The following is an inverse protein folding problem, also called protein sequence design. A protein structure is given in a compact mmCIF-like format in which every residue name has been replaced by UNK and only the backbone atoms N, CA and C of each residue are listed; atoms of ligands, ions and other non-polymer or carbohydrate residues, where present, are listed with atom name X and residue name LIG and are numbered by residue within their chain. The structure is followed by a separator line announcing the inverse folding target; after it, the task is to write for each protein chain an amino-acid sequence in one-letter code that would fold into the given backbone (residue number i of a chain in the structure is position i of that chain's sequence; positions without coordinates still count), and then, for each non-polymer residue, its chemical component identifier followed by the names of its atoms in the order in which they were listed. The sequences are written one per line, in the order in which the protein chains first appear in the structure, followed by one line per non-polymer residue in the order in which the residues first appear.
data_IF_859908080351
#
_entry.id   IF_859908080351
#
_cell.length_a   1.000
_cell.length_b   1.000
_cell.length_c   1.000
_cell.angle_alpha   90.00
_cell.angle_beta   90.00
_cell.angle_gamma   90.00
#
_symmetry.space_group_name_H-M   'P 1'
#
loop_
_entity.id
_entity.type
_entity.pdbx_description
1 polymer ?
#
# COMPACT_ATOMS: atom_id res chain seq x y z
N UNK A 1 -4.32 28.15 -34.91
CA UNK A 1 -5.89 28.15 -33.79
C UNK A 1 -6.17 26.72 -33.92
N UNK A 2 -5.59 25.86 -32.37
CA UNK A 2 -6.13 26.76 -30.96
C UNK A 2 -5.57 25.50 -30.09
N UNK A 3 -3.63 25.97 -29.60
CA UNK A 3 -3.86 25.55 -28.31
C UNK A 3 -4.00 25.83 -26.93
N UNK A 4 -4.44 27.39 -27.47
CA UNK A 4 -4.56 28.32 -26.06
C UNK A 4 -6.25 27.81 -25.09
N UNK A 5 -6.86 26.97 -25.74
CA UNK A 5 -8.21 27.40 -25.07
C UNK A 5 -8.34 26.11 -24.33
N UNK A 6 -7.16 25.27 -24.28
CA UNK A 6 -7.42 23.84 -23.11
C UNK A 6 -6.81 24.53 -21.86
N UNK A 7 -5.72 25.42 -22.07
CA UNK A 7 -5.35 26.22 -19.98
C UNK A 7 -6.33 26.66 -19.73
N UNK A 8 -7.31 27.10 -19.87
CA UNK A 8 -8.30 27.97 -19.92
C UNK A 8 -8.79 27.88 -18.53
N UNK A 9 -9.87 26.82 -19.01
CA UNK A 9 -10.95 25.76 -18.55
C UNK A 9 -10.26 25.18 -16.83
N UNK A 10 -9.17 25.48 -16.72
CA UNK A 10 -8.78 24.89 -14.89
C UNK A 10 -8.55 25.78 -13.94
N UNK A 11 -8.67 26.82 -14.39
CA UNK A 11 -8.71 28.32 -13.24
C UNK A 11 -9.95 28.83 -12.57
N UNK A 12 -10.88 28.44 -12.88
CA UNK A 12 -12.32 28.89 -12.26
C UNK A 12 -12.98 27.86 -11.24
N UNK A 13 -12.62 27.76 -10.64
CA UNK A 13 -13.96 27.54 -9.49
C UNK A 13 -13.69 26.80 -8.09
N UNK A 14 -12.79 27.67 -7.76
CA UNK A 14 -12.52 27.76 -6.03
C UNK A 14 -14.16 27.98 -5.35
N UNK A 15 -14.55 27.11 -4.73
CA UNK A 15 -15.76 27.22 -4.21
C UNK A 15 -15.29 27.42 -2.44
N UNK A 16 -16.17 28.09 -1.89
CA UNK A 16 -16.26 28.61 -0.53
C UNK A 16 -15.60 27.14 0.34
N UNK A 17 -14.10 27.19 1.20
CA UNK A 17 -13.28 26.14 1.29
C UNK A 17 -12.63 25.22 0.39
N UNK A 18 -12.39 26.05 -0.76
CA UNK A 18 -11.13 25.13 -1.62
C UNK A 18 -11.31 24.07 -2.23
N UNK A 19 -13.03 23.76 -2.83
CA UNK A 19 -13.62 22.50 -2.64
C UNK A 19 -13.42 22.95 -4.62
N UNK A 20 -12.82 22.03 -5.49
CA UNK A 20 -13.23 22.24 -6.56
C UNK A 20 -14.71 21.91 -7.08
N UNK A 21 -15.67 22.23 -7.62
CA UNK A 21 -17.08 22.38 -8.28
C UNK A 21 -16.69 21.10 -8.95
N UNK A 22 -17.29 19.78 -8.64
CA UNK A 22 -17.56 18.65 -9.39
C UNK A 22 -16.67 17.45 -9.07
N UNK A 23 -15.60 17.50 -8.22
CA UNK A 23 -15.16 16.24 -7.46
C UNK A 23 -15.99 15.03 -7.38
N UNK A 24 -15.32 13.91 -7.79
CA UNK A 24 -15.94 12.74 -7.72
C UNK A 24 -15.86 12.26 -6.26
N UNK A 25 -16.86 12.03 -5.22
CA UNK A 25 -17.32 11.77 -3.80
C UNK A 25 -17.92 10.22 -3.90
N UNK A 26 -16.89 9.51 -3.23
CA UNK A 26 -17.73 8.23 -2.27
C UNK A 26 -18.03 8.62 -1.09
N UNK A 27 -19.51 8.40 -0.69
CA UNK A 27 -19.71 8.31 0.52
C UNK A 27 -19.69 7.59 1.05
N UNK A 28 -19.14 7.24 2.64
CA UNK A 28 -18.98 5.74 3.40
C UNK A 28 -19.58 5.76 4.54
N UNK A 29 -20.59 5.10 4.87
CA UNK A 29 -21.25 4.62 6.06
C UNK A 29 -21.04 3.86 6.67
N UNK A 30 -20.84 3.94 8.43
CA UNK A 30 -20.73 2.72 9.21
C UNK A 30 -21.66 2.92 10.22
N UNK A 31 -22.15 1.62 11.12
CA UNK A 31 -22.77 1.52 11.90
C UNK A 31 -22.16 0.42 12.69
N UNK A 32 -22.45 0.12 14.22
CA UNK A 32 -21.81 -1.14 15.06
C UNK A 32 -22.67 -1.89 14.98
N UNK A 33 -23.50 -1.66 15.10
CA UNK A 33 -24.50 -3.06 15.00
C UNK A 33 -25.92 -2.78 14.13
N UNK A 34 -26.29 -4.57 13.85
CA UNK A 34 -27.47 -4.38 12.76
C UNK A 34 -28.84 -3.55 12.88
N UNK A 35 -29.09 -3.63 14.15
CA UNK A 35 -30.25 -2.46 13.88
C UNK A 35 -30.18 -1.53 13.78
N UNK A 36 -28.96 -0.72 13.66
CA UNK A 36 -28.48 0.88 13.63
C UNK A 36 -28.36 0.74 11.68
N UNK A 37 -29.59 1.86 11.25
CA UNK A 37 -29.39 2.06 10.17
C UNK A 37 -28.52 3.12 9.27
N UNK A 38 -27.53 2.86 8.76
CA UNK A 38 -26.99 3.54 8.02
C UNK A 38 -27.68 5.17 7.52
N UNK A 39 -29.04 5.28 7.25
CA UNK A 39 -30.16 5.90 6.88
C UNK A 39 -29.64 7.70 6.75
N UNK A 40 -29.77 7.59 7.92
CA UNK A 40 -29.36 9.26 8.75
C UNK A 40 -27.88 9.66 8.24
N UNK A 41 -27.28 8.90 8.31
CA UNK A 41 -25.51 8.83 7.86
C UNK A 41 -25.46 9.67 6.69
N UNK A 42 -26.25 8.60 5.36
CA UNK A 42 -26.20 8.44 4.40
C UNK A 42 -26.92 9.78 3.53
N UNK A 43 -28.47 10.55 4.38
CA UNK A 43 -28.65 11.63 3.99
C UNK A 43 -28.21 12.45 4.33
N UNK A 44 -27.53 12.55 5.74
CA UNK A 44 -26.31 13.98 6.12
C UNK A 44 -25.28 13.90 4.83
N UNK A 45 -24.74 12.75 4.54
CA UNK A 45 -23.52 12.83 3.92
C UNK A 45 -23.82 13.52 2.10
N UNK A 46 -25.06 12.99 2.20
CA UNK A 46 -25.75 13.60 0.75
C UNK A 46 -25.83 15.09 0.35
N UNK A 47 -26.82 15.28 1.50
CA UNK A 47 -26.44 16.98 2.00
C UNK A 47 -25.33 17.86 2.12
N UNK A 48 -24.47 17.42 2.69
CA UNK A 48 -22.86 17.84 2.93
C UNK A 48 -22.61 17.80 1.06
N UNK A 49 -22.55 16.98 0.66
CA UNK A 49 -22.04 16.67 -0.52
C UNK A 49 -22.43 17.46 -1.69
N UNK A 50 -23.80 17.70 -1.78
CA UNK A 50 -24.52 18.54 -2.41
C UNK A 50 -23.94 20.23 -1.85
N UNK A 51 -24.27 20.26 -0.91
CA UNK A 51 -23.42 21.61 -0.44
C UNK A 51 -22.48 22.28 -0.98
N UNK A 52 -21.44 21.43 -0.53
CA UNK A 52 -19.97 21.80 -0.99
C UNK A 52 -19.81 21.39 -2.46
N UNK A 53 -20.54 20.94 -3.45
CA UNK A 53 -20.40 20.75 -4.52
C UNK A 53 -19.77 19.64 -5.43
N UNK A 54 -19.93 18.78 -4.39
CA UNK A 54 -19.04 17.46 -4.69
C UNK A 54 -20.27 16.71 -6.02
N UNK A 55 -19.56 15.99 -6.92
CA UNK A 55 -20.31 14.92 -7.43
C UNK A 55 -20.23 13.40 -6.92
N UNK A 56 -21.45 12.85 -6.26
CA UNK A 56 -21.79 11.82 -5.43
C UNK A 56 -21.55 10.44 -6.57
N UNK A 57 -20.23 9.54 -6.05
CA UNK A 57 -20.34 8.47 -7.13
C UNK A 57 -20.96 7.38 -6.55
N UNK A 58 -21.01 7.18 -5.54
CA UNK A 58 -21.84 5.88 -4.89
C UNK A 58 -22.09 6.12 -3.41
N UNK A 59 -22.85 5.60 -2.98
CA UNK A 59 -22.96 4.94 -1.05
C UNK A 59 -22.21 3.78 -0.97
N UNK A 60 -21.79 3.67 -0.01
CA UNK A 60 -21.07 2.54 0.80
C UNK A 60 -21.39 2.13 2.13
N UNK A 61 -21.93 0.96 2.17
CA UNK A 61 -22.83 1.42 3.84
C UNK A 61 -22.02 -0.25 4.39
N UNK A 62 -21.74 -0.08 5.99
CA UNK A 62 -20.78 -0.87 6.21
C UNK A 62 -21.48 -1.19 7.77
N UNK A 63 -21.67 -2.14 8.18
CA UNK A 63 -22.74 -2.52 9.30
C UNK A 63 -20.83 -3.61 9.95
N UNK A 64 -20.45 -2.82 10.97
CA UNK A 64 -19.60 -4.13 11.93
C UNK A 64 -20.28 -4.51 12.67
N UNK A 65 -20.22 -6.34 12.43
CA UNK A 65 -20.83 -7.15 13.09
C UNK A 65 -19.94 -7.97 13.78
N UNK A 66 -19.78 -7.94 14.73
CA UNK A 66 -19.02 -8.75 16.07
C UNK A 66 -17.35 -9.23 15.00
N UNK A 67 -17.18 -9.97 15.26
CA UNK A 67 -15.74 -10.76 15.09
C UNK A 67 -14.88 -11.02 13.53
N UNK A 68 -15.93 -11.06 12.45
CA UNK A 68 -15.65 -10.80 11.39
C UNK A 68 -15.83 -9.39 10.77
N UNK A 69 -14.88 -8.50 11.15
CA UNK A 69 -14.71 -7.06 10.68
C UNK A 69 -14.12 -6.86 9.32
N UNK A 70 -14.48 -7.85 7.92
CA UNK A 70 -14.31 -7.29 7.04
C UNK A 70 -14.00 -6.34 6.42
N UNK A 71 -14.65 -5.50 6.64
CA UNK A 71 -14.86 -4.06 5.67
C UNK A 71 -15.20 -4.33 4.60
N UNK A 72 -15.87 -4.84 3.74
CA UNK A 72 -15.65 -5.25 2.51
C UNK A 72 -16.30 -3.83 1.66
N UNK A 73 -16.74 -3.20 1.90
CA UNK A 73 -17.19 -1.95 1.49
C UNK A 73 -16.31 -1.09 1.87
N UNK A 74 -15.06 -0.74 2.64
CA UNK A 74 -14.21 -0.07 2.65
C UNK A 74 -13.54 -0.33 1.44
N UNK A 75 -13.08 -1.77 1.79
CA UNK A 75 -12.38 -1.79 0.41
C UNK A 75 -12.61 -1.31 -0.92
N UNK A 76 -13.71 -1.82 -1.11
CA UNK A 76 -13.85 -1.45 -2.56
C UNK A 76 -13.84 0.15 -2.59
N UNK A 77 -14.24 0.88 -1.32
CA UNK A 77 -14.00 2.68 -1.39
C UNK A 77 -12.19 2.86 -1.26
N UNK A 78 -11.50 1.72 -1.40
CA UNK A 78 -10.39 1.95 -0.96
C UNK A 78 -9.54 1.30 -2.28
N UNK A 79 -10.48 0.69 -3.18
CA UNK A 79 -9.86 0.16 -5.06
C UNK A 79 -10.30 1.19 -5.22
N UNK A 80 -11.52 2.03 -5.29
CA UNK A 80 -11.54 3.15 -6.12
C UNK A 80 -10.76 4.53 -6.22
N UNK A 81 -10.29 4.60 -5.02
CA UNK A 81 -9.43 5.58 -4.69
C UNK A 81 -8.03 5.14 -5.42
N UNK A 82 -7.72 3.87 -5.36
CA UNK A 82 -6.43 3.62 -5.56
C UNK A 82 -6.09 3.49 -7.45
N UNK A 83 -7.13 3.10 -7.80
CA UNK A 83 -7.70 3.59 -9.13
C UNK A 83 -7.97 4.38 -9.73
N UNK A 84 -8.00 5.71 -8.83
CA UNK A 84 -8.15 7.32 -9.06
C UNK A 84 -9.54 7.55 -10.16
N UNK A 85 -10.17 6.52 -9.30
CA UNK A 85 -12.14 6.90 -10.00
C UNK A 85 -13.07 7.49 -9.30
N UNK A 86 -12.28 8.27 -8.07
CA UNK A 86 -12.82 9.00 -6.89
C UNK A 86 -11.83 10.28 -6.76
N UNK A 87 -12.01 11.62 -6.34
CA UNK A 87 -11.08 12.26 -5.54
C UNK A 87 -10.99 12.47 -3.88
N UNK A 88 -12.63 12.51 -3.41
CA UNK A 88 -12.93 12.55 -2.50
C UNK A 88 -13.85 11.43 -1.50
N UNK A 89 -13.27 11.17 -0.33
CA UNK A 89 -14.40 9.98 0.80
C UNK A 89 -14.96 10.89 1.45
N UNK A 90 -16.16 10.75 1.58
CA UNK A 90 -16.90 11.84 2.08
C UNK A 90 -17.24 10.87 3.38
N UNK A 91 -16.97 10.92 5.19
CA UNK A 91 -17.38 10.47 6.23
C UNK A 91 -17.93 11.16 7.27
N UNK A 92 -18.72 10.61 8.21
CA UNK A 92 -19.43 12.05 8.89
C UNK A 92 -18.57 12.30 9.81
N UNK A 93 -18.03 11.07 10.46
CA UNK A 93 -16.57 11.55 11.09
C UNK A 93 -15.72 10.59 11.06
N UNK A 94 -13.76 10.90 11.05
CA UNK A 94 -12.86 9.98 11.06
C UNK A 94 -13.09 8.63 11.56
N UNK A 95 -13.97 8.63 12.65
CA UNK A 95 -14.02 7.58 13.99
C UNK A 95 -15.06 6.38 12.74
N UNK A 96 -15.61 6.96 12.24
CA UNK A 96 -16.43 5.77 10.94
C UNK A 96 -15.13 5.37 10.00
N UNK A 97 -14.22 5.46 9.65
CA UNK A 97 -13.65 5.09 8.61
C UNK A 97 -12.12 4.59 9.71
N UNK A 98 -11.78 5.18 10.37
CA UNK A 98 -10.56 4.08 10.88
C UNK A 98 -11.20 3.25 12.69
N UNK A 99 -10.53 1.94 12.36
CA UNK A 99 -10.55 1.16 13.43
C UNK A 99 -9.77 1.95 14.63
N UNK A 100 -8.56 2.34 14.42
CA UNK A 100 -8.01 2.81 15.56
C UNK A 100 -6.86 3.81 15.02
N UNK A 101 -5.92 4.91 15.47
CA UNK A 101 -5.66 6.00 15.12
C UNK A 101 -4.54 5.54 14.04
N UNK A 102 -3.68 4.13 14.52
CA UNK A 102 -2.67 3.67 13.42
C UNK A 102 -3.67 3.03 12.25
N UNK A 103 -4.10 2.56 12.09
CA UNK A 103 -5.27 2.14 10.54
C UNK A 103 -5.67 3.46 10.19
N UNK A 104 -6.27 4.45 11.11
CA UNK A 104 -6.57 6.03 10.17
C UNK A 104 -5.24 6.33 9.58
N UNK A 105 -4.68 6.13 10.05
CA UNK A 105 -2.85 6.96 10.16
C UNK A 105 -2.38 6.09 8.40
N UNK A 106 -2.38 4.84 8.33
CA UNK A 106 -1.68 4.46 6.91
C UNK A 106 -2.89 4.53 5.84
N UNK A 107 -4.15 4.37 6.07
CA UNK A 107 -4.72 4.60 5.35
C UNK A 107 -4.82 6.46 4.80
N UNK A 108 -4.70 7.19 5.47
CA UNK A 108 -4.35 8.73 5.21
C UNK A 108 -2.74 8.42 4.43
N UNK A 109 -1.99 7.69 4.36
CA UNK A 109 -0.92 8.00 3.93
C UNK A 109 -0.75 7.15 2.69
N UNK A 110 -1.89 6.15 2.39
CA UNK A 110 -2.32 5.29 0.98
C UNK A 110 -3.19 6.18 0.33
N UNK A 111 -4.11 7.27 0.95
CA UNK A 111 -4.99 8.29 -0.22
C UNK A 111 -3.82 9.38 -0.66
N UNK A 112 -2.69 9.82 0.42
CA UNK A 112 -1.82 10.96 0.52
C UNK A 112 -1.46 10.49 -1.30
N UNK A 113 -0.84 8.73 -1.26
CA UNK A 113 0.13 8.83 -2.59
C UNK A 113 -1.12 8.65 -3.57
N UNK A 114 -2.16 8.41 -3.17
CA UNK A 114 -3.49 8.70 -4.78
C UNK A 114 -4.30 10.00 -4.89
N UNK A 115 -3.86 10.44 -4.29
CA UNK A 115 -3.70 12.17 -4.74
C UNK A 115 -5.64 12.18 -3.94
N UNK A 116 -5.93 11.67 -3.62
CA UNK A 116 -7.39 11.38 -2.56
C UNK A 116 -7.64 11.95 -1.51
N UNK A 117 -8.72 12.71 -1.25
CA UNK A 117 -8.71 13.42 0.13
C UNK A 117 -9.68 12.27 1.07
N UNK A 118 -9.59 12.54 1.95
CA UNK A 118 -10.65 12.23 3.25
C UNK A 118 -10.72 13.10 3.89
N UNK A 119 -12.29 13.22 3.47
CA UNK A 119 -13.27 14.21 4.28
C UNK A 119 -14.41 14.04 5.60
N UNK A 120 -14.09 14.97 6.64
CA UNK A 120 -15.12 14.42 7.54
C UNK A 120 -16.38 15.64 7.38
N UNK A 121 -17.74 15.56 7.40
CA UNK A 121 -18.56 16.22 7.57
C UNK A 121 -18.63 17.25 9.11
N UNK A 122 -18.31 16.52 10.11
CA UNK A 122 -17.91 16.65 12.03
C UNK A 122 -16.28 16.61 12.01
N UNK A 123 -15.70 17.64 12.52
CA UNK A 123 -14.56 17.09 12.94
C UNK A 123 -13.33 17.63 12.28
N UNK A 124 -12.37 17.11 12.23
CA UNK A 124 -11.23 16.49 11.37
C UNK A 124 -11.04 16.66 10.04
N UNK A 125 -10.96 17.74 8.65
CA UNK A 125 -11.02 17.01 7.58
C UNK A 125 -9.38 17.15 7.30
N UNK A 126 -9.23 15.99 6.86
CA UNK A 126 -8.15 15.79 5.86
C UNK A 126 -7.96 15.95 4.12
N UNK A 127 -8.04 17.36 3.85
CA UNK A 127 -8.02 17.84 2.49
C UNK A 127 -5.98 18.18 2.39
N UNK A 128 -5.81 17.60 1.49
CA UNK A 128 -4.65 17.80 0.89
C UNK A 128 -4.32 18.71 0.75
N UNK A 129 -5.17 19.74 0.47
CA UNK A 129 -4.93 20.97 -0.44
C UNK A 129 -5.16 21.97 0.46
N UNK A 130 -5.42 21.56 1.29
CA UNK A 130 -5.75 22.54 2.96
C UNK A 130 -4.10 22.89 3.17
N UNK A 131 -3.96 23.96 3.80
CA UNK A 131 -2.96 24.18 4.69
C UNK A 131 -2.34 22.97 5.72
N UNK A 132 -3.91 22.95 6.23
CA UNK A 132 -4.09 22.06 7.32
C UNK A 132 -3.68 20.94 7.28
N UNK A 133 -4.16 20.05 6.21
CA UNK A 133 -4.06 19.09 5.51
C UNK A 133 -2.67 18.23 5.17
N UNK A 134 -1.88 19.62 4.27
CA UNK A 134 -0.76 19.58 3.76
C UNK A 134 0.40 19.20 5.29
N UNK A 135 -0.20 20.13 6.77
CA UNK A 135 0.84 19.87 7.78
C UNK A 135 0.47 18.52 8.35
N UNK A 136 -1.00 18.03 8.55
CA UNK A 136 -0.96 16.51 8.97
C UNK A 136 -0.19 15.74 7.90
N UNK A 137 -0.46 15.51 6.98
CA UNK A 137 0.27 15.04 5.80
C UNK A 137 1.81 14.91 6.09
N UNK A 138 2.99 15.82 6.19
CA UNK A 138 4.22 15.94 6.98
C UNK A 138 3.88 15.54 8.07
N UNK A 139 3.76 15.68 9.37
CA UNK A 139 3.42 14.75 10.49
C UNK A 139 3.48 13.34 10.48
N UNK A 140 2.40 12.81 9.47
CA UNK A 140 1.66 11.34 9.21
C UNK A 140 3.53 10.87 8.69
N UNK A 141 3.90 11.36 7.80
CA UNK A 141 5.38 11.19 6.98
C UNK A 141 6.39 10.99 7.80
N UNK A 142 6.73 11.97 9.14
CA UNK A 142 7.61 11.58 9.64
C UNK A 142 7.13 10.98 11.22
N UNK A 143 6.21 10.45 11.18
CA UNK A 143 5.68 9.42 11.88
C UNK A 143 5.94 8.14 11.52
N UNK A 144 5.63 8.16 10.40
CA UNK A 144 5.53 6.78 9.55
C UNK A 144 7.40 6.58 9.56
N UNK A 145 8.00 7.35 8.90
CA UNK A 145 9.99 7.21 9.59
C UNK A 145 10.14 6.97 10.79
N UNK A 146 9.63 7.57 11.58
CA UNK A 146 10.18 6.85 12.77
C UNK A 146 9.98 5.66 13.27
N UNK A 147 8.36 5.30 12.86
CA UNK A 147 8.26 3.52 12.96
C UNK A 147 8.92 2.73 12.33
N UNK A 148 9.57 3.08 10.88
CA UNK A 148 10.14 2.79 10.40
C UNK A 148 11.67 2.34 10.99
N UNK A 149 12.32 3.33 12.05
CA UNK A 149 13.25 3.33 12.45
C UNK A 149 13.55 2.25 13.87
N UNK A 150 12.50 2.58 14.41
CA UNK A 150 11.99 2.18 15.80
C UNK A 150 11.94 0.26 15.14
N UNK A 151 11.54 -0.07 14.42
CA UNK A 151 11.50 -1.62 13.65
C UNK A 151 13.07 -1.66 13.50
N UNK A 152 13.68 -1.02 12.42
CA UNK A 152 14.98 -1.44 12.28
C UNK A 152 16.00 -1.46 13.25
N UNK A 153 15.95 -0.38 14.77
CA UNK A 153 16.25 -1.10 15.65
C UNK A 153 16.18 -2.12 16.47
N UNK A 154 15.01 -2.44 16.30
CA UNK A 154 14.47 -3.80 17.37
C UNK A 154 15.08 -4.81 16.39
N UNK A 155 15.10 -5.13 14.76
CA UNK A 155 15.35 -6.01 14.05
C UNK A 155 17.11 -6.00 14.44
N UNK A 156 17.81 -5.01 14.58
CA UNK A 156 18.92 -4.62 14.56
C UNK A 156 19.70 -5.20 16.34
N UNK A 157 18.88 -4.74 17.19
CA UNK A 157 18.71 -5.31 18.45
C UNK A 157 18.95 -6.74 18.77
N UNK A 158 17.67 -7.73 18.06
CA UNK A 158 17.33 -9.23 18.16
C UNK A 158 18.46 -9.62 17.15
N UNK A 159 18.89 -9.27 16.09
CA UNK A 159 20.13 -10.02 15.47
C UNK A 159 21.41 -9.73 16.27
N UNK A 160 21.53 -8.99 16.63
CA UNK A 160 22.81 -8.80 17.74
C UNK A 160 23.04 -9.90 19.38
N UNK A 161 21.72 -9.71 19.69
CA UNK A 161 21.33 -10.73 20.77
C UNK A 161 21.25 -11.93 20.40
N UNK A 162 20.94 -12.79 19.19
CA UNK A 162 21.00 -14.04 18.45
C UNK A 162 22.01 -14.35 18.26
N UNK A 163 23.43 -12.95 17.58
CA UNK A 163 24.99 -13.59 17.36
C UNK A 163 25.46 -13.89 18.74
N UNK A 164 24.88 -13.18 20.12
CA UNK A 164 25.74 -13.10 20.90
C UNK A 164 25.31 -14.78 21.33
N UNK A 165 24.43 -15.42 20.81
CA UNK A 165 23.87 -16.59 21.79
C UNK A 165 23.93 -17.86 20.65
N UNK A 166 24.91 -17.40 19.59
CA UNK A 166 25.94 -18.12 18.60
C UNK A 166 25.10 -18.25 17.40
N UNK A 167 24.16 -18.17 17.26
CA UNK A 167 23.64 -17.82 16.04
C UNK A 167 24.08 -17.28 14.78
N UNK A 168 24.31 -18.12 13.78
CA UNK A 168 25.39 -18.24 12.48
C UNK A 168 23.96 -17.09 11.84
N UNK A 169 23.78 -16.20 11.27
CA UNK A 169 23.11 -15.24 9.98
C UNK A 169 23.71 -15.52 8.72
N UNK A 170 23.00 -16.01 7.82
CA UNK A 170 23.20 -15.79 6.07
C UNK A 170 23.48 -17.73 5.81
N UNK A 171 23.76 -17.67 4.57
CA UNK A 171 23.79 -19.12 4.00
C UNK A 171 25.29 -19.90 4.93
N UNK A 172 24.53 -21.04 5.40
CA UNK A 172 25.69 -21.92 5.70
C UNK A 172 27.12 -21.98 5.08
N UNK A 173 28.38 -22.58 5.98
CA UNK A 173 29.29 -22.81 5.19
C UNK A 173 28.77 -24.10 4.25
N UNK A 174 29.33 -24.48 3.24
CA UNK A 174 29.67 -25.55 2.35
C UNK A 174 27.73 -25.35 1.98
N UNK A 175 27.11 -24.84 2.12
CA UNK A 175 25.25 -25.31 1.44
C UNK A 175 25.80 -24.51 0.33
N UNK A 176 24.87 -25.76 -0.83
CA UNK A 176 25.29 -25.04 -2.03
C UNK A 176 23.55 -25.61 -2.93
N UNK A 177 22.65 -25.47 -2.38
CA UNK A 177 21.25 -26.32 -2.81
C UNK A 177 21.46 -25.81 -4.07
N UNK A 178 21.27 -25.28 -4.96
CA UNK A 178 21.08 -25.03 -6.56
C UNK A 178 21.94 -25.61 -7.08
N UNK A 179 23.23 -25.43 -6.81
CA UNK A 179 24.30 -26.44 -7.49
C UNK A 179 24.60 -27.91 -7.26
N UNK A 180 24.33 -28.23 -5.75
CA UNK A 180 23.64 -29.28 -5.26
C UNK A 180 22.95 -30.45 -6.26
N UNK A 181 21.70 -29.73 -6.29
CA UNK A 181 20.54 -29.84 -7.15
C UNK A 181 21.09 -30.61 -8.65
N UNK A 182 21.98 -29.24 -9.21
CA UNK A 182 22.05 -29.41 -10.52
C UNK A 182 23.52 -30.19 -10.95
N UNK A 183 24.28 -31.07 -9.63
CA UNK A 183 25.66 -31.63 -9.87
C UNK A 183 25.28 -33.01 -10.72
N UNK A 184 24.34 -33.89 -10.83
CA UNK A 184 24.02 -34.91 -11.51
C UNK A 184 24.01 -34.75 -12.99
N UNK A 185 23.07 -33.34 -13.56
CA UNK A 185 23.12 -32.95 -14.59
C UNK A 185 24.18 -32.87 -15.19
N UNK A 186 25.18 -32.01 -14.52
CA UNK A 186 26.21 -31.06 -14.59
C UNK A 186 27.20 -32.03 -14.92
N UNK A 187 27.78 -33.20 -14.25
CA UNK A 187 28.77 -34.28 -14.64
C UNK A 187 28.17 -35.34 -15.86
N UNK A 188 26.79 -35.47 -16.13
CA UNK A 188 26.18 -36.26 -16.85
C UNK A 188 26.70 -35.62 -18.58
N UNK A 189 26.51 -34.25 -18.57
CA UNK A 189 26.88 -33.81 -19.80
C UNK A 189 28.09 -33.47 -19.99
N UNK A 190 28.84 -33.36 -18.71
CA UNK A 190 30.77 -33.51 -18.97
C UNK A 190 31.05 -34.41 -19.41
N UNK A 191 30.37 -35.70 -18.88
CA UNK A 191 30.69 -37.17 -19.77
C UNK A 191 29.99 -37.32 -20.98
N UNK A 192 29.27 -36.26 -21.48
CA UNK A 192 28.94 -36.20 -22.79
C UNK A 192 29.58 -35.21 -23.82
N UNK A 193 31.10 -34.83 -23.55
CA UNK A 193 31.39 -33.79 -24.12
C UNK A 193 31.48 -32.38 -24.35
N UNK A 194 30.27 -31.93 -23.36
CA UNK A 194 30.07 -30.91 -23.22
C UNK A 194 30.95 -29.48 -22.72
N UNK A 195 30.86 -28.84 -23.76
CA UNK A 195 32.02 -27.88 -22.95
C UNK A 195 30.88 -27.00 -21.22
N UNK A 196 31.78 -26.66 -21.10
CA UNK A 196 31.16 -25.53 -19.25
C UNK A 196 30.13 -24.27 -20.35
N UNK A 197 30.59 -23.47 -20.83
CA UNK A 197 29.88 -22.97 -21.67
C UNK A 197 28.63 -23.27 -22.23
N UNK A 198 28.08 -24.28 -22.94
CA UNK A 198 26.92 -24.82 -23.53
C UNK A 198 26.52 -25.31 -22.25
N UNK A 199 26.73 -25.85 -21.32
CA UNK A 199 26.08 -26.25 -20.07
C UNK A 199 25.51 -25.64 -19.15
N UNK A 200 26.14 -24.51 -18.86
CA UNK A 200 25.78 -23.05 -18.41
C UNK A 200 24.55 -22.75 -19.08
N UNK A 201 24.51 -22.61 -20.42
CA UNK A 201 23.97 -21.88 -21.30
C UNK A 201 22.26 -22.82 -21.24
N UNK A 202 22.44 -23.97 -21.15
CA UNK A 202 21.63 -25.35 -21.20
C UNK A 202 20.84 -25.47 -20.27
N UNK A 203 21.46 -25.32 -18.85
CA UNK A 203 20.86 -25.48 -17.18
C UNK A 203 20.66 -24.19 -16.46
N UNK A 204 20.64 -22.80 -17.36
CA UNK A 204 20.63 -21.24 -16.73
C UNK A 204 21.24 -21.21 -15.19
N UNK A 205 22.58 -21.90 -15.63
CA UNK A 205 23.47 -21.67 -14.34
C UNK A 205 24.84 -20.43 -14.81
N UNK A 206 25.46 -20.17 -13.75
CA UNK A 206 26.65 -19.52 -14.42
C UNK A 206 27.96 -20.47 -14.79
N UNK A 207 28.53 -20.23 -15.81
CA UNK A 207 29.86 -20.95 -16.07
C UNK A 207 30.84 -21.08 -14.70
N UNK A 208 30.70 -20.08 -13.82
CA UNK A 208 31.64 -20.13 -12.34
C UNK A 208 30.89 -21.39 -11.86
N UNK A 209 29.49 -21.87 -12.02
CA UNK A 209 28.95 -22.62 -11.04
C UNK A 209 28.75 -23.82 -11.64
N UNK A 210 29.24 -24.07 -13.10
CA UNK A 210 29.47 -25.42 -13.47
C UNK A 210 31.21 -25.81 -13.39
N UNK A 211 31.64 -24.89 -13.39
CA UNK A 211 33.19 -25.13 -13.00
C UNK A 211 33.64 -25.54 -11.27
N UNK A 212 32.93 -24.76 -10.72
CA UNK A 212 32.72 -25.36 -8.87
C UNK A 212 32.24 -26.91 -8.87
N UNK A 213 31.31 -26.97 -9.57
CA UNK A 213 30.32 -28.70 -9.70
C UNK A 213 31.75 -29.41 -9.57
N UNK A 214 32.25 -29.34 -11.28
CA UNK A 214 33.41 -30.45 -11.76
C UNK A 214 34.61 -30.16 -10.90
N UNK A 215 35.21 -29.19 -10.41
CA UNK A 215 36.24 -29.09 -9.47
C UNK A 215 36.09 -29.83 -8.55
N UNK A 216 35.03 -30.06 -7.67
CA UNK A 216 34.87 -30.95 -6.47
C UNK A 216 34.53 -32.26 -6.75
N UNK A 217 33.75 -32.64 -7.45
CA UNK A 217 33.90 -33.82 -8.14
C UNK A 217 34.93 -34.57 -8.39
N UNK A 218 36.02 -33.79 -8.97
CA UNK A 218 37.30 -34.00 -9.23
C UNK A 218 38.68 -34.18 -7.80
N UNK A 219 37.77 -33.66 -7.10
CA UNK A 219 38.23 -33.71 -5.45
C UNK A 219 38.05 -34.64 -4.67
N UNK A 220 36.67 -35.34 -5.03
CA UNK A 220 36.45 -36.21 -4.00
C UNK A 220 36.83 -37.71 -4.16
#
# INVERSE_FOLDING_TARGET
MSHETAVVRGFLREGVNGVQLGQSAALYCRVSTADQTCSRQERDLRAFAKKAGYKSVGVWKETASGAKDERSERKKVLALAQARNIDVILVTELTRWGRSMLDLFHTLQDLQAWGVSLVAQTGLQFDLRSAQGKLIASLMAALAEFERDLLRERVRSGIAAARKRGVVFGRRPGQRIKADRYTPKVLKLVGEGQSYREISHRLGLSKNTVLDIVKRDRAT
#
